data_IF_784827084007
#
_entry.id   IF_784827084007
#
_cell.length_a   1.000
_cell.length_b   1.000
_cell.length_c   1.000
_cell.angle_alpha   90.00
_cell.angle_beta   90.00
_cell.angle_gamma   90.00
#
_symmetry.space_group_name_H-M   'P 1'
#
loop_
_entity.id
_entity.type
_entity.pdbx_description
1 polymer ?
#
# COMPACT_ATOMS: atom_id res chain seq x y z
N UNK A 1 -34.01 6.26 12.73
CA UNK A 1 -33.17 5.69 11.46
C UNK A 1 -31.70 4.66 12.50
N UNK A 2 -32.20 4.17 13.29
CA UNK A 2 -31.26 3.20 13.73
C UNK A 2 -30.64 2.56 13.16
N UNK A 3 -31.63 1.74 12.49
CA UNK A 3 -30.56 0.62 11.59
C UNK A 3 -29.64 0.83 10.47
N UNK A 4 -29.63 2.66 10.19
CA UNK A 4 -28.78 3.03 8.96
C UNK A 4 -27.83 3.74 9.75
N UNK A 5 -27.83 3.88 11.43
CA UNK A 5 -26.50 4.36 12.26
C UNK A 5 -26.14 3.17 12.55
N UNK A 6 -26.26 1.98 12.72
CA UNK A 6 -25.63 0.48 12.70
C UNK A 6 -25.09 0.14 12.02
N UNK A 7 -26.13 0.36 10.59
CA UNK A 7 -24.60 -0.16 9.12
C UNK A 7 -23.74 0.58 9.18
N UNK A 8 -23.85 2.15 8.52
CA UNK A 8 -22.80 2.87 8.75
C UNK A 8 -21.58 2.42 9.56
N UNK A 9 -21.99 2.42 11.08
CA UNK A 9 -20.96 1.96 12.10
C UNK A 9 -20.39 0.65 11.70
N UNK A 10 -21.12 -0.16 11.35
CA UNK A 10 -20.21 -1.78 10.74
C UNK A 10 -19.72 -1.31 9.58
N UNK A 11 -19.83 -0.87 8.27
CA UNK A 11 -19.03 -0.88 6.86
C UNK A 11 -17.89 0.37 7.37
N UNK A 12 -18.12 1.05 8.27
CA UNK A 12 -16.92 2.07 8.58
C UNK A 12 -15.93 1.38 9.36
N UNK A 13 -16.66 1.06 10.59
CA UNK A 13 -15.34 -0.10 10.97
C UNK A 13 -14.23 -1.23 10.39
N UNK A 14 -15.06 -1.87 9.10
CA UNK A 14 -14.56 -3.32 8.60
C UNK A 14 -13.72 -2.21 7.48
N UNK A 15 -14.18 -0.89 6.81
CA UNK A 15 -13.33 -0.49 5.96
C UNK A 15 -11.87 0.14 6.37
N UNK A 16 -12.19 0.36 7.48
CA UNK A 16 -11.26 1.18 8.82
C UNK A 16 -10.03 -0.32 8.81
N UNK A 17 -10.62 -1.59 9.03
CA UNK A 17 -9.25 -2.44 9.02
C UNK A 17 -8.59 -2.56 7.59
N UNK A 18 -9.90 -2.62 6.52
CA UNK A 18 -9.11 -3.11 5.77
C UNK A 18 -7.58 -1.75 5.10
N UNK A 19 -8.50 -0.60 5.75
CA UNK A 19 -7.53 0.76 5.63
C UNK A 19 -6.07 0.44 6.26
N UNK A 20 -6.18 0.08 7.66
CA UNK A 20 -5.04 -0.47 8.42
C UNK A 20 -4.22 -1.56 7.79
N UNK A 21 -4.83 -2.86 7.92
CA UNK A 21 -4.28 -4.06 7.33
C UNK A 21 -3.30 -3.49 5.78
N UNK A 22 -3.24 -2.62 5.21
CA UNK A 22 -2.67 -1.72 4.08
C UNK A 22 -1.60 -0.95 4.69
N UNK A 23 -1.51 -0.84 6.08
CA UNK A 23 -0.46 0.50 6.54
C UNK A 23 -0.96 2.13 6.32
N UNK A 24 -2.08 2.11 5.80
CA UNK A 24 -2.82 3.30 5.37
C UNK A 24 -3.26 4.39 6.37
N UNK A 25 -3.19 5.48 6.56
CA UNK A 25 -3.78 6.54 7.15
C UNK A 25 -5.17 7.05 6.73
N UNK A 26 -5.32 6.62 5.29
CA UNK A 26 -6.25 7.67 4.84
C UNK A 26 -7.14 6.45 4.25
N UNK A 27 -8.10 6.44 4.75
CA UNK A 27 -9.14 5.35 4.08
C UNK A 27 -9.84 5.81 2.35
N UNK A 28 -9.47 5.60 1.61
CA UNK A 28 -10.47 5.48 -0.22
C UNK A 28 -11.09 5.04 -0.59
N UNK A 29 -11.37 5.32 -1.74
CA UNK A 29 -12.62 4.29 -2.50
C UNK A 29 -12.10 2.98 -2.81
N UNK A 30 -10.78 2.65 -2.98
CA UNK A 30 -10.44 1.57 -3.10
C UNK A 30 -10.59 0.57 -1.67
N UNK A 31 -10.50 1.22 -0.48
CA UNK A 31 -10.61 0.47 0.47
C UNK A 31 -11.55 -0.05 0.79
N UNK A 32 -12.71 0.78 0.19
CA UNK A 32 -14.04 1.05 0.50
C UNK A 32 -15.03 -0.35 -0.34
N UNK A 33 -13.88 -0.15 -1.78
CA UNK A 33 -14.26 -1.19 -2.78
C UNK A 33 -13.56 -3.02 -1.97
N UNK A 34 -12.77 -3.07 -1.86
CA UNK A 34 -12.30 -4.20 -1.41
C UNK A 34 -13.34 -4.84 0.06
N UNK A 35 -13.45 -3.63 0.82
CA UNK A 35 -14.50 -3.82 1.74
C UNK A 35 -15.90 -4.84 1.91
N UNK A 36 -16.53 -4.12 1.02
CA UNK A 36 -17.60 -4.40 0.01
C UNK A 36 -17.61 -5.67 -0.37
N UNK A 37 -16.36 -5.88 -1.06
CA UNK A 37 -16.05 -7.59 -2.31
C UNK A 37 -16.05 -8.67 -0.91
N UNK A 38 -15.17 -8.23 0.53
CA UNK A 38 -14.78 -9.46 0.83
C UNK A 38 -15.61 -9.63 2.61
N UNK A 39 -17.07 -8.77 2.33
CA UNK A 39 -18.21 -9.30 3.32
C UNK A 39 -19.48 -9.09 3.17
N UNK A 40 -20.05 -10.35 2.86
CA UNK A 40 -21.27 -11.12 2.03
C UNK A 40 -22.53 -10.02 2.28
N UNK A 41 -22.21 -9.19 3.70
CA UNK A 41 -23.56 -8.66 4.27
C UNK A 41 -23.50 -7.26 3.34
N UNK A 42 -22.62 -7.23 2.60
CA UNK A 42 -22.64 -5.52 1.94
C UNK A 42 -22.24 -6.18 0.01
N UNK A 43 -23.02 -7.53 -0.56
CA UNK A 43 -23.18 -7.69 -1.55
C UNK A 43 -24.02 -6.64 -2.33
N UNK A 44 -25.01 -5.94 -1.42
CA UNK A 44 -25.64 -5.28 -2.29
C UNK A 44 -25.22 -3.46 -3.14
N UNK A 45 -24.16 -3.35 -2.23
CA UNK A 45 -23.27 -2.42 -2.61
C UNK A 45 -22.16 -2.21 -3.85
N UNK A 46 -22.11 -3.95 -4.79
CA UNK A 46 -21.09 -4.73 -5.45
C UNK A 46 -21.36 -3.86 -6.93
N UNK A 47 -22.58 -3.45 -7.37
CA UNK A 47 -22.85 -2.72 -8.64
C UNK A 47 -22.27 -0.90 -8.61
N UNK A 48 -22.48 -0.53 -6.79
CA UNK A 48 -22.02 0.67 -6.71
C UNK A 48 -20.77 0.67 -7.37
N UNK A 49 -20.25 0.20 -6.26
CA UNK A 49 -18.76 0.11 -6.39
C UNK A 49 -17.73 -0.24 -7.38
N UNK A 50 -18.62 -0.89 -8.57
CA UNK A 50 -17.75 -1.87 -9.51
C UNK A 50 -17.02 -0.51 -10.57
N UNK A 51 -17.15 0.20 -10.87
CA UNK A 51 -16.57 1.29 -11.32
C UNK A 51 -15.30 1.93 -10.51
N UNK A 52 -14.79 1.54 -9.44
CA UNK A 52 -13.77 2.00 -8.84
C UNK A 52 -12.48 1.06 -9.37
N UNK A 53 -11.26 1.61 -9.25
CA UNK A 53 -10.16 0.78 -9.49
C UNK A 53 -10.18 -0.08 -8.08
N UNK A 54 -9.42 -0.81 -8.56
CA UNK A 54 -8.73 -1.72 -7.07
C UNK A 54 -7.07 -0.72 -6.62
N UNK A 55 -7.22 -1.34 -5.82
CA UNK A 55 -6.18 -0.96 -5.26
C UNK A 55 -4.48 -1.71 -5.59
N UNK A 56 -3.76 -1.02 -6.30
CA UNK A 56 -2.18 -1.42 -6.47
C UNK A 56 -1.51 -1.12 -5.87
N UNK A 57 -0.83 -2.18 -5.64
CA UNK A 57 0.57 -2.52 -3.73
C UNK A 57 -0.02 -2.09 -2.96
N UNK A 58 0.74 -2.77 -1.93
CA UNK A 58 1.66 -3.18 -1.94
C UNK A 58 1.61 -4.66 -1.07
N UNK A 59 2.14 -5.60 -0.53
CA UNK A 59 1.42 -6.27 -0.17
C UNK A 59 0.27 -7.56 -0.74
N UNK A 60 1.47 -8.22 -1.06
CA UNK A 60 1.06 -9.99 -1.50
C UNK A 60 0.04 -10.67 -0.52
N UNK A 61 -1.52 -10.85 -0.76
CA UNK A 61 -2.04 -12.12 -0.56
C UNK A 61 -2.59 -12.65 -1.96
N UNK A 62 -2.85 -13.99 -2.16
CA UNK A 62 -2.97 -14.54 -3.56
C UNK A 62 -4.69 -14.42 -3.94
N UNK A 63 -4.79 -14.02 -4.98
CA UNK A 63 -5.90 -14.85 -5.78
C UNK A 63 -5.22 -15.05 -7.20
N UNK A 64 -4.01 -16.19 -7.50
CA UNK A 64 -3.86 -16.20 -8.23
C UNK A 64 -4.71 -17.13 -9.28
N UNK A 65 -5.36 -16.93 -10.33
CA UNK A 65 -6.00 -17.71 -11.00
C UNK A 65 -6.42 -16.60 -12.47
N UNK A 66 -5.51 -17.03 -13.69
CA UNK A 66 -5.97 -16.50 -14.91
C UNK A 66 -4.90 -15.92 -15.39
N UNK A 67 -3.52 -16.60 -15.64
CA UNK A 67 -2.73 -16.57 -16.58
C UNK A 67 -2.74 -16.08 -18.18
N UNK A 68 -2.11 -15.34 -18.17
CA UNK A 68 -1.59 -14.86 -20.27
C UNK A 68 0.13 -14.44 -20.21
N UNK A 69 0.86 -14.96 -19.95
CA UNK A 69 2.21 -15.00 -20.28
C UNK A 69 1.95 -14.33 -21.70
N UNK A 70 1.95 -13.52 -22.41
CA UNK A 70 2.54 -13.18 -23.77
C UNK A 70 4.02 -12.85 -23.65
N UNK A 71 4.72 -13.64 -24.24
CA UNK A 71 6.01 -14.04 -24.67
C UNK A 71 6.03 -12.44 -25.62
N UNK A 72 7.13 -11.70 -25.78
CA UNK A 72 7.76 -11.10 -26.58
C UNK A 72 9.24 -10.46 -26.65
N UNK A 73 10.02 -11.33 -26.37
CA UNK A 73 11.51 -11.39 -26.48
C UNK A 73 11.49 -10.88 -27.71
N UNK A 74 12.59 -9.39 -27.68
CA UNK A 74 12.96 -9.17 -28.73
C UNK A 74 13.13 -7.88 -28.68
N UNK A 75 13.92 -6.78 -28.74
CA UNK A 75 14.98 -5.67 -29.68
C UNK A 75 16.45 -5.43 -29.01
N UNK A 76 17.43 -5.77 -29.45
CA UNK A 76 18.56 -5.01 -30.05
C UNK A 76 19.08 -4.61 -28.47
N UNK A 77 20.38 -4.90 -28.44
CA UNK A 77 21.13 -4.65 -27.29
C UNK A 77 22.15 -3.49 -28.12
N UNK A 78 22.77 -2.40 -27.75
CA UNK A 78 23.87 -1.31 -28.29
C UNK A 78 23.49 0.11 -28.82
N UNK A 79 24.10 0.91 -27.88
CA UNK A 79 24.40 2.09 -28.40
C UNK A 79 25.61 2.83 -26.80
N UNK A 80 26.90 2.65 -27.27
CA UNK A 80 27.70 2.89 -26.40
C UNK A 80 27.91 4.37 -26.56
N UNK A 81 28.21 5.08 -25.93
CA UNK A 81 28.50 6.50 -25.74
C UNK A 81 29.23 7.09 -24.78
N UNK A 82 30.85 6.79 -24.47
CA UNK A 82 31.80 7.28 -24.34
C UNK A 82 31.98 8.93 -23.16
N UNK A 83 32.70 9.10 -22.09
CA UNK A 83 32.99 10.09 -22.13
C UNK A 83 31.99 10.92 -21.04
N UNK A 84 32.04 11.85 -20.37
CA UNK A 84 33.63 12.32 -19.53
C UNK A 84 33.52 13.43 -19.14
N UNK A 85 33.78 13.43 -17.60
CA UNK A 85 33.99 15.14 -17.25
C UNK A 85 33.29 14.75 -15.89
N UNK A 86 33.60 14.89 -14.79
CA UNK A 86 34.79 15.54 -13.91
C UNK A 86 34.03 16.67 -12.85
N UNK A 87 33.59 16.45 -11.74
CA UNK A 87 32.63 16.79 -10.60
C UNK A 87 33.81 17.15 -9.25
N UNK A 88 34.40 17.70 -8.86
CA UNK A 88 35.20 17.83 -7.74
C UNK A 88 34.41 18.33 -6.07
N UNK A 89 34.64 17.25 -4.99
CA UNK A 89 34.30 17.38 -3.84
C UNK A 89 33.85 18.66 -2.73
N UNK A 90 33.14 17.38 -2.16
CA UNK A 90 32.64 17.59 -1.16
C UNK A 90 32.81 16.75 -0.23
N UNK A 91 33.51 17.24 1.22
CA UNK A 91 34.40 16.30 2.14
C UNK A 91 33.61 16.88 3.47
N UNK A 92 33.01 16.61 4.55
CA UNK A 92 33.22 16.58 5.67
C UNK A 92 32.74 15.91 6.47
N UNK A 93 33.33 15.02 7.20
CA UNK A 93 33.71 14.04 8.37
C UNK A 93 33.17 14.19 9.58
N UNK A 94 32.25 13.92 10.86
CA UNK A 94 32.29 13.75 12.05
C UNK A 94 30.84 13.02 12.11
N UNK A 95 30.77 11.61 13.10
CA UNK A 95 31.23 10.77 13.21
C UNK A 95 31.04 11.72 15.23
N UNK A 96 30.26 11.09 16.28
CA UNK A 96 30.22 10.80 17.47
C UNK A 96 28.82 10.64 17.92
N UNK A 97 28.34 9.34 18.65
CA UNK A 97 29.26 8.53 19.24
C UNK A 97 28.16 7.85 20.60
N UNK A 98 28.08 7.01 21.13
CA UNK A 98 27.87 6.12 22.59
C UNK A 98 26.17 6.59 23.10
N UNK A 99 25.70 5.06 23.49
CA UNK A 99 25.48 4.82 24.13
C UNK A 99 25.42 4.60 25.58
N UNK A 100 24.64 3.50 26.30
CA UNK A 100 23.64 3.29 27.97
C UNK A 100 22.97 4.24 28.27
N UNK A 101 21.88 3.27 28.55
CA UNK A 101 21.36 3.36 29.41
C UNK A 101 21.17 3.40 31.06
N UNK A 102 19.90 3.05 31.82
CA UNK A 102 19.79 2.85 33.00
C UNK A 102 18.86 4.11 33.75
N UNK A 103 17.10 3.57 34.16
CA UNK A 103 16.76 2.91 35.33
C UNK A 103 15.84 4.42 36.03
N UNK A 104 15.02 3.78 36.94
CA UNK A 104 14.59 4.34 38.16
C UNK A 104 13.54 5.69 37.84
N UNK A 105 12.21 5.90 38.20
CA UNK A 105 11.32 5.48 39.05
C UNK A 105 10.91 6.30 40.02
N UNK A 106 9.84 5.71 40.56
CA UNK A 106 8.74 6.45 41.87
C UNK A 106 8.12 8.08 41.14
N UNK A 107 6.39 7.97 41.29
CA UNK A 107 6.17 7.37 42.50
C UNK A 107 4.39 7.23 42.20
#
# INVERSE_FOLDING_TARGET
ARALELFLESLLTKACQVTQSRNAKTMTTSHLKQCIELEQQFDFLKDLVAAVPDMQGDGEDNHAEGGEKVSRRGRKPGSGRKNGGAGTKGKDKKQSGTESEQEVGKT
#
